data_IF_847077039067
#
_entry.id   IF_847077039067
#
_cell.length_a   1.000
_cell.length_b   1.000
_cell.length_c   1.000
_cell.angle_alpha   90.00
_cell.angle_beta   90.00
_cell.angle_gamma   90.00
#
_symmetry.space_group_name_H-M   'P 1'
#
loop_
_entity.id
_entity.type
_entity.pdbx_description
1 polymer ?
#
# COMPACT_ATOMS: atom_id res chain seq x y z
N UNK A 1 -10.47 18.52 8.90
CA UNK A 1 -10.75 16.97 8.34
C UNK A 1 -9.80 16.06 7.43
N UNK A 2 -8.15 16.83 7.47
CA UNK A 2 -7.36 15.85 6.51
C UNK A 2 -6.24 15.12 7.43
N UNK A 3 -6.44 14.89 9.05
CA UNK A 3 -5.62 14.01 9.32
C UNK A 3 -5.65 12.81 9.02
N UNK A 4 -7.07 12.71 9.73
CA UNK A 4 -7.49 10.61 9.29
C UNK A 4 -7.28 10.37 8.95
N UNK A 5 -6.94 10.80 7.51
CA UNK A 5 -6.83 9.42 6.27
C UNK A 5 -5.26 9.16 6.40
N UNK A 6 -4.23 10.51 6.46
CA UNK A 6 -3.10 9.91 6.70
C UNK A 6 -2.93 8.46 7.47
N UNK A 7 -3.23 8.65 8.73
CA UNK A 7 -3.05 7.30 9.90
C UNK A 7 -3.87 6.23 8.81
N UNK A 8 -4.89 6.42 7.97
CA UNK A 8 -5.00 5.33 7.71
C UNK A 8 -4.40 4.52 6.43
N UNK A 9 -3.80 5.46 5.14
CA UNK A 9 -3.21 4.96 4.44
C UNK A 9 -1.62 4.44 4.77
N UNK A 10 -1.06 5.10 6.30
CA UNK A 10 0.09 4.69 6.70
C UNK A 10 -0.51 3.27 7.01
N UNK A 11 -1.35 3.02 7.83
CA UNK A 11 -0.94 1.18 8.08
C UNK A 11 -1.64 0.40 7.07
N UNK A 12 -2.28 1.00 6.10
CA UNK A 12 -2.68 0.23 4.82
C UNK A 12 -1.69 -0.06 4.22
N UNK A 13 -0.46 0.79 4.28
CA UNK A 13 0.70 0.73 2.91
C UNK A 13 1.73 -0.51 4.13
N UNK A 14 1.54 -0.29 5.34
CA UNK A 14 2.33 -1.70 5.90
C UNK A 14 1.96 -2.85 5.97
N UNK A 15 0.46 -3.24 5.80
CA UNK A 15 -0.20 -4.11 5.78
C UNK A 15 -0.22 -4.96 4.58
N UNK A 16 -0.38 -4.05 3.11
CA UNK A 16 -0.19 -4.61 1.85
C UNK A 16 1.16 -4.48 1.96
N UNK A 17 2.33 -4.41 2.57
CA UNK A 17 3.50 -4.92 2.36
C UNK A 17 3.95 -6.25 2.85
N UNK A 18 3.13 -6.31 4.01
CA UNK A 18 3.14 -7.82 4.60
C UNK A 18 2.44 -8.43 3.61
N UNK A 19 1.07 -8.10 3.05
CA UNK A 19 0.33 -9.05 2.55
C UNK A 19 1.76 -9.41 0.82
N UNK A 20 2.57 -8.74 0.73
CA UNK A 20 2.84 -9.17 -0.34
C UNK A 20 4.26 -9.65 -0.26
N UNK A 21 4.48 -9.78 0.89
CA UNK A 21 6.33 -10.40 1.42
C UNK A 21 7.11 -9.30 1.24
N UNK A 22 6.72 -8.11 1.53
CA UNK A 22 8.29 -6.86 1.35
C UNK A 22 8.32 -6.70 2.51
N UNK A 23 9.47 -6.43 3.18
CA UNK A 23 10.07 -5.70 4.72
C UNK A 23 9.79 -4.37 4.11
N UNK A 24 9.10 -3.25 4.52
CA UNK A 24 8.90 -1.91 4.35
C UNK A 24 9.12 -1.40 6.14
N UNK A 25 10.15 -0.95 5.89
CA UNK A 25 10.60 -0.40 7.07
C UNK A 25 10.02 0.96 7.76
N UNK A 26 9.81 1.44 8.74
CA UNK A 26 9.32 3.25 9.26
C UNK A 26 10.77 3.81 8.78
N UNK A 27 11.10 3.80 7.78
CA UNK A 27 12.57 4.96 7.49
C UNK A 27 12.82 4.92 5.85
N UNK A 28 14.19 4.95 5.49
CA UNK A 28 15.12 4.59 4.66
C UNK A 28 15.21 2.93 4.41
N UNK A 29 14.71 3.47 3.07
CA UNK A 29 13.83 1.74 2.04
C UNK A 29 14.72 2.12 0.50
N UNK A 30 16.01 2.51 0.81
CA UNK A 30 16.81 2.60 -0.55
C UNK A 30 17.53 1.25 -1.24
N UNK A 31 17.30 0.04 -0.25
CA UNK A 31 17.30 -1.13 -0.14
C UNK A 31 16.55 -2.14 -1.06
N UNK A 32 15.39 -1.40 -0.91
CA UNK A 32 13.92 -1.94 -1.37
C UNK A 32 14.20 -2.30 -3.22
N UNK A 33 14.18 -3.31 -3.56
CA UNK A 33 14.22 -3.73 -5.17
C UNK A 33 12.81 -2.17 -5.25
N UNK A 34 13.33 -1.98 -6.36
CA UNK A 34 12.01 -1.33 -7.31
C UNK A 34 10.90 -1.95 -7.69
N UNK A 35 11.16 -3.17 -8.17
CA UNK A 35 9.99 -4.11 -8.34
C UNK A 35 9.07 -4.13 -6.99
N UNK A 36 9.58 -4.41 -6.16
CA UNK A 36 8.75 -4.48 -4.88
C UNK A 36 8.30 -3.51 -4.46
N UNK A 37 8.75 -2.22 -4.13
CA UNK A 37 8.15 -1.11 -3.85
C UNK A 37 7.04 -0.68 -5.31
N UNK A 38 7.10 -1.01 -6.38
CA UNK A 38 6.16 -0.86 -7.14
C UNK A 38 5.10 -1.73 -6.77
N UNK A 39 4.89 -2.93 -6.89
CA UNK A 39 4.02 -4.10 -6.08
C UNK A 39 3.36 -3.48 -4.92
N UNK A 40 3.62 -3.00 -4.03
CA UNK A 40 3.36 -2.32 -3.27
C UNK A 40 2.36 -0.90 -3.50
N UNK A 41 2.91 0.01 -4.55
CA UNK A 41 1.99 0.88 -4.77
C UNK A 41 1.00 0.59 -5.72
N UNK A 42 1.21 0.04 -6.34
CA UNK A 42 0.18 -0.90 -7.03
C UNK A 42 -0.98 -1.56 -6.19
N UNK A 43 -0.69 -2.16 -5.41
CA UNK A 43 -1.85 -2.62 -4.07
C UNK A 43 -2.74 -1.73 -3.80
N UNK A 44 -1.81 -0.48 -3.24
CA UNK A 44 -2.31 0.30 -2.25
C UNK A 44 -3.31 1.03 -3.40
N UNK A 45 -2.94 1.15 -4.59
CA UNK A 45 -3.90 1.93 -5.41
C UNK A 45 -5.06 1.50 -5.68
N UNK A 46 -4.72 0.02 -6.22
CA UNK A 46 -5.83 -0.82 -6.20
C UNK A 46 -7.09 -0.70 -5.11
N UNK A 47 -6.47 -1.15 -3.73
CA UNK A 47 -7.67 -1.38 -2.81
C UNK A 47 -8.40 0.13 -2.71
N UNK A 48 -7.61 1.16 -2.69
CA UNK A 48 -8.02 2.29 -3.03
C UNK A 48 -9.31 2.62 -3.89
N UNK A 49 -9.32 1.69 -5.07
CA UNK A 49 -9.79 2.44 -6.48
C UNK A 49 -10.83 0.90 -6.21
N UNK A 50 -10.74 -0.11 -5.39
CA UNK A 50 -11.73 -0.82 -4.87
C UNK A 50 -13.15 -0.67 -3.83
N UNK A 51 -12.47 0.30 -2.58
CA UNK A 51 -12.89 1.09 -1.83
C UNK A 51 -14.11 1.76 -2.77
N UNK A 52 -13.19 3.21 -3.82
CA UNK A 52 -14.58 4.14 -4.19
C UNK A 52 -15.42 3.45 -5.05
N UNK A 53 -14.70 1.97 -5.84
CA UNK A 53 -15.80 2.06 -7.17
C UNK A 53 -16.96 0.66 -6.01
N UNK A 54 -16.81 0.33 -5.22
CA UNK A 54 -17.34 -0.94 -4.94
C UNK A 54 -17.11 -1.95 -5.46
N UNK A 55 -16.04 -2.11 -6.68
CA UNK A 55 -16.02 -3.33 -6.90
C UNK A 55 -14.50 -4.16 -6.93
N UNK A 56 -14.65 -5.56 -6.82
CA UNK A 56 -13.69 -5.85 -6.31
C UNK A 56 -12.65 -6.57 -7.89
N UNK A 57 -11.43 -5.90 -7.95
CA UNK A 57 -11.22 -6.04 -9.44
C UNK A 57 -9.68 -7.18 -8.74
N UNK A 58 -10.37 -8.27 -8.72
CA UNK A 58 -9.28 -9.44 -8.40
C UNK A 58 -9.24 -10.06 -10.14
N UNK A 59 -7.96 -10.03 -10.22
CA UNK A 59 -6.92 -10.91 -11.32
C UNK A 59 -6.80 -12.10 -11.30
#
# INVERSE_FOLDING_TARGET
MAKKSKSQFENMKYEIASQVGVNLKQGYNGDLLARDAGKIGGNIVKKVFEAYTGNNYSK
#
